data_IF_128881522648
#
_entry.id   IF_128881522648
#
_cell.length_a   1.000
_cell.length_b   1.000
_cell.length_c   1.000
_cell.angle_alpha   90.00
_cell.angle_beta   90.00
_cell.angle_gamma   90.00
#
_symmetry.space_group_name_H-M   'P 1'
#
loop_
_entity.id
_entity.type
_entity.pdbx_description
1 polymer ?
#
# COMPACT_ATOMS: atom_id res chain seq x y z
N UNK A 1 10.77 14.15 -1.77
CA UNK A 1 9.28 14.20 -1.08
C UNK A 1 8.73 13.21 -0.14
N UNK A 2 8.09 13.38 0.41
CA UNK A 2 7.28 12.22 0.98
C UNK A 2 6.43 11.93 0.30
N UNK A 3 5.73 10.57 0.84
CA UNK A 3 4.68 9.83 0.33
C UNK A 3 3.22 10.76 0.40
N UNK A 4 2.41 10.55 -0.25
CA UNK A 4 1.13 11.23 -0.36
C UNK A 4 1.59 13.45 -0.14
N UNK A 5 2.73 13.70 -0.19
CA UNK A 5 2.70 15.18 -0.05
C UNK A 5 2.14 15.86 -1.30
N UNK A 6 2.54 15.28 -2.71
CA UNK A 6 1.88 15.55 -3.83
C UNK A 6 0.74 15.04 -4.19
N UNK A 7 -0.10 15.43 -4.97
CA UNK A 7 -1.42 15.09 -5.69
C UNK A 7 -1.09 13.94 -6.88
N UNK A 8 -2.25 12.64 -5.97
CA UNK A 8 -1.98 11.58 -6.55
C UNK A 8 -2.97 11.31 -8.27
N UNK A 9 -1.95 11.00 -8.92
CA UNK A 9 -2.95 10.68 -10.26
C UNK A 9 -3.39 9.69 -10.17
N UNK A 10 -2.51 8.78 -9.84
CA UNK A 10 -3.17 7.08 -9.88
C UNK A 10 -2.08 6.03 -8.66
N UNK A 11 -3.25 4.89 -8.97
CA UNK A 11 -2.29 4.17 -7.95
C UNK A 11 -2.16 2.42 -8.37
N UNK A 12 -1.44 2.35 -8.31
CA UNK A 12 -1.10 0.90 -9.72
C UNK A 12 -1.16 -0.40 -8.54
N UNK A 13 -1.74 -1.13 -8.70
CA UNK A 13 -1.67 -2.24 -7.75
C UNK A 13 -1.13 -3.76 -8.38
N UNK A 14 -0.12 -4.38 -8.06
CA UNK A 14 0.25 -5.60 -8.79
C UNK A 14 0.13 -6.51 -7.19
N UNK A 15 0.49 -7.77 -8.09
CA UNK A 15 0.51 -9.02 -6.79
C UNK A 15 1.86 -9.44 -6.48
N UNK A 16 2.37 -9.06 -5.46
CA UNK A 16 3.73 -9.33 -4.98
C UNK A 16 4.72 -10.42 -5.08
N UNK A 17 5.99 -9.73 -5.80
CA UNK A 17 6.89 -11.28 -6.35
C UNK A 17 7.53 -11.22 -4.95
N UNK A 18 7.46 -10.82 -3.47
CA UNK A 18 8.51 -11.25 -2.52
C UNK A 18 9.04 -9.56 -1.85
N UNK A 19 9.20 -9.26 -0.68
CA UNK A 19 10.27 -8.05 -0.28
C UNK A 19 11.07 -7.55 -0.68
N UNK A 20 11.36 -6.04 -1.45
CA UNK A 20 12.23 -6.20 -2.21
C UNK A 20 12.21 -5.95 -3.51
N UNK A 21 11.37 -6.79 -4.13
CA UNK A 21 10.77 -6.33 -5.61
C UNK A 21 9.59 -5.94 -5.67
N UNK A 22 9.53 -5.18 -6.49
CA UNK A 22 8.54 -4.27 -7.38
C UNK A 22 7.68 -5.67 -8.16
N UNK A 23 6.75 -5.94 -8.41
CA UNK A 23 6.13 -6.20 -9.49
C UNK A 23 4.89 -5.44 -10.51
N UNK A 24 5.66 -5.31 -11.63
CA UNK A 24 5.18 -4.67 -12.94
C UNK A 24 4.29 -4.87 -13.45
N UNK A 25 3.74 -6.21 -13.14
CA UNK A 25 2.30 -6.91 -13.76
C UNK A 25 0.90 -6.19 -13.18
N UNK A 26 1.18 -4.71 -13.73
CA UNK A 26 -0.29 -3.98 -13.16
C UNK A 26 -1.33 -5.20 -13.02
N UNK A 27 -2.30 -5.92 -12.04
CA UNK A 27 -3.51 -6.28 -11.46
C UNK A 27 -5.06 -5.18 -11.79
N UNK A 28 -4.84 -4.23 -10.94
CA UNK A 28 -5.32 -3.03 -10.83
C UNK A 28 -4.75 -1.31 -11.10
N UNK A 29 -5.17 -0.57 -11.88
CA UNK A 29 -5.44 0.37 -11.63
C UNK A 29 -6.34 1.38 -11.55
N UNK A 30 -6.05 2.30 -10.35
CA UNK A 30 -7.20 3.17 -9.41
C UNK A 30 -6.53 4.85 -9.70
N UNK A 31 -7.31 5.28 -10.61
CA UNK A 31 -7.86 7.15 -10.74
C UNK A 31 -8.99 7.76 -9.98
N UNK A 32 -9.88 6.55 -9.94
CA UNK A 32 -10.86 7.26 -8.94
C UNK A 32 -11.07 8.07 -8.00
N UNK A 33 -11.14 8.79 -7.70
CA UNK A 33 -11.14 9.76 -6.52
C UNK A 33 -11.50 9.05 -5.48
N UNK A 34 -12.62 8.01 -5.03
CA UNK A 34 -13.43 7.73 -4.46
C UNK A 34 -12.68 6.46 -3.63
N UNK A 35 -11.77 5.20 -4.68
CA UNK A 35 -10.42 4.83 -4.58
C UNK A 35 -9.27 5.08 -3.92
N UNK A 36 -9.35 6.58 -4.87
CA UNK A 36 -7.50 6.87 -4.11
C UNK A 36 -7.52 7.19 -3.13
N UNK A 37 -9.03 8.11 -2.78
CA UNK A 37 -9.20 8.79 -1.44
C UNK A 37 -8.81 7.48 0.15
N UNK A 38 -9.44 6.58 -0.57
CA UNK A 38 -9.27 4.88 0.97
C UNK A 38 -7.99 4.71 0.83
N UNK A 39 -7.17 4.54 -0.02
CA UNK A 39 -6.34 4.37 -0.05
C UNK A 39 -5.17 5.28 0.24
N UNK A 40 -5.08 6.64 0.24
CA UNK A 40 -4.46 7.61 0.97
C UNK A 40 -4.46 7.61 2.09
N UNK A 41 -6.13 7.50 2.40
CA UNK A 41 -6.59 7.58 4.03
C UNK A 41 -6.08 6.11 4.58
N UNK A 42 -5.81 4.85 3.99
CA UNK A 42 -5.10 4.01 4.83
C UNK A 42 -3.58 3.91 4.97
N UNK A 43 -2.61 4.83 3.87
CA UNK A 43 -1.41 4.99 4.10
C UNK A 43 -1.14 5.93 5.53
N UNK A 44 -2.29 6.88 5.25
CA UNK A 44 -1.78 8.44 6.08
C UNK A 44 -2.52 7.85 7.61
N UNK A 45 -3.04 6.98 7.97
CA UNK A 45 -3.68 7.03 9.14
C UNK A 45 -3.02 5.10 9.99
N UNK A 46 -2.07 4.76 8.69
CA UNK A 46 -1.37 3.65 9.32
C UNK A 46 -0.28 4.01 10.37
N UNK A 47 -0.32 3.28 11.39
CA UNK A 47 0.46 3.76 12.78
C UNK A 47 1.74 2.54 12.25
N UNK A 48 2.92 3.74 12.40
CA UNK A 48 4.21 2.68 12.73
C UNK A 48 4.18 1.85 13.91
N UNK A 49 4.61 0.66 13.40
CA UNK A 49 4.79 -0.39 15.10
C UNK A 49 6.34 -0.94 14.77
N UNK A 50 7.14 -0.94 15.65
CA UNK A 50 8.25 -1.37 15.92
C UNK A 50 8.65 -2.73 15.39
N UNK A 51 7.50 -3.19 15.30
CA UNK A 51 7.69 -4.49 14.82
C UNK A 51 8.50 -4.91 13.59
N UNK A 52 9.21 -6.53 13.28
CA UNK A 52 9.73 -6.97 12.52
C UNK A 52 8.38 -7.01 11.63
N UNK A 53 8.12 -6.74 10.10
CA UNK A 53 7.61 -7.62 8.87
C UNK A 53 7.34 -8.74 9.28
N UNK A 54 6.04 -9.28 9.42
CA UNK A 54 5.34 -10.08 9.57
C UNK A 54 6.11 -11.63 8.97
N UNK A 55 6.91 -12.27 9.85
CA UNK A 55 8.07 -13.03 9.69
C UNK A 55 7.56 -14.27 9.03
N UNK A 56 8.43 -14.01 7.90
CA UNK A 56 8.06 -15.76 7.09
C UNK A 56 7.10 -15.73 5.97
N UNK A 57 5.97 -14.15 6.00
CA UNK A 57 5.00 -14.05 4.94
C UNK A 57 5.53 -13.00 3.37
N UNK A 58 5.86 -13.49 2.52
CA UNK A 58 5.60 -12.29 1.45
C UNK A 58 4.21 -11.21 1.63
N UNK A 59 4.66 -9.87 1.18
CA UNK A 59 3.25 -9.39 0.71
C UNK A 59 2.41 -9.95 -0.40
N UNK A 60 1.49 -9.62 -0.21
CA UNK A 60 0.11 -10.12 -1.34
C UNK A 60 0.44 -8.84 -2.34
N UNK A 61 0.75 -7.73 -2.11
CA UNK A 61 0.07 -6.87 -3.19
C UNK A 61 1.71 -5.97 -3.04
N UNK A 62 1.69 -5.26 -4.17
CA UNK A 62 2.62 -4.10 -4.29
C UNK A 62 1.86 -2.70 -4.96
N UNK A 63 1.82 -1.91 -3.86
CA UNK A 63 1.44 -0.75 -4.46
C UNK A 63 2.37 0.35 -4.93
N UNK A 64 1.96 1.18 -6.11
CA UNK A 64 2.59 2.37 -6.67
C UNK A 64 1.33 3.32 -6.79
N UNK A 65 2.27 4.30 -6.13
CA UNK A 65 1.64 5.53 -5.81
C UNK A 65 2.23 6.85 -6.87
N UNK A 66 1.70 6.93 -8.02
CA UNK A 66 2.22 7.46 -9.71
C UNK A 66 1.60 8.50 -9.48
N UNK A 67 2.23 10.34 -9.09
CA UNK A 67 1.73 11.69 -8.97
C UNK A 67 1.67 12.63 -9.85
N UNK A 68 1.07 13.34 -10.46
CA UNK A 68 0.87 14.60 -11.36
C UNK A 68 1.96 15.22 -11.64
N UNK A 69 2.30 15.27 -12.76
CA UNK A 69 3.67 15.65 -13.33
C UNK A 69 4.98 15.46 -13.50
N UNK A 70 5.01 14.06 -13.26
CA UNK A 70 5.54 12.82 -13.59
C UNK A 70 6.95 12.94 -12.45
N UNK A 71 6.17 13.35 -11.36
CA UNK A 71 7.34 13.23 -10.04
C UNK A 71 7.52 11.68 -9.85
N UNK A 72 8.66 11.22 -9.13
CA UNK A 72 8.95 10.00 -8.15
C UNK A 72 7.89 9.34 -7.68
N UNK A 73 7.87 8.07 -8.23
CA UNK A 73 7.01 7.67 -7.54
C UNK A 73 6.91 6.52 -6.38
N UNK A 74 6.30 6.12 -5.37
CA UNK A 74 6.56 6.01 -4.44
C UNK A 74 5.79 4.15 -4.27
N UNK A 75 6.64 3.22 -3.57
CA UNK A 75 5.98 1.59 -3.86
C UNK A 75 6.39 1.49 -2.05
N UNK A 76 5.09 0.87 -2.33
CA UNK A 76 4.55 0.15 -0.64
C UNK A 76 4.55 -1.62 -0.90
N UNK A 77 4.87 -2.06 0.09
CA UNK A 77 4.58 -3.51 0.33
C UNK A 77 3.30 -3.53 1.05
N UNK A 78 1.96 -4.50 0.66
CA UNK A 78 0.88 -4.78 1.22
C UNK A 78 0.57 -6.34 2.23
N UNK A 79 0.45 -6.65 3.24
CA UNK A 79 -0.01 -7.60 3.46
C UNK A 79 -1.38 -7.62 3.86
N UNK A 80 -2.52 -7.66 3.27
CA UNK A 80 -3.45 -7.87 3.09
C UNK A 80 -4.30 -8.88 4.34
N UNK A 81 -4.77 -8.07 5.77
CA UNK A 81 -5.75 -8.34 6.32
C UNK A 81 -6.91 -9.04 5.83
N UNK A 82 -7.49 -10.33 6.76
CA UNK A 82 -8.89 -10.99 6.61
C UNK A 82 -9.46 -9.59 6.84
N UNK A 83 -10.88 -9.87 6.52
CA UNK A 83 -12.16 -9.44 7.16
C UNK A 83 -12.22 -8.77 8.72
N UNK A 84 -12.20 -7.67 8.92
CA UNK A 84 -12.10 -7.42 10.23
C UNK A 84 -10.67 -7.24 10.88
N UNK A 85 -9.53 -7.75 10.24
CA UNK A 85 -8.32 -7.79 10.31
C UNK A 85 -7.56 -6.77 10.06
N UNK A 86 -6.19 -7.00 10.82
CA UNK A 86 -5.43 -5.24 10.60
C UNK A 86 -4.89 -5.62 9.10
N UNK A 87 -4.48 -4.56 8.63
CA UNK A 87 -3.29 -4.97 7.61
C UNK A 87 -2.24 -4.43 7.63
N UNK A 88 -1.06 -4.92 7.07
CA UNK A 88 0.52 -4.35 7.59
C UNK A 88 1.29 -3.89 5.75
N UNK A 89 1.30 -2.34 6.17
CA UNK A 89 2.53 -1.88 5.01
C UNK A 89 3.12 -1.73 5.00
N UNK A 90 4.54 -1.47 4.17
CA UNK A 90 5.70 -1.29 4.32
C UNK A 90 6.36 -0.69 3.01
N UNK A 91 7.76 0.48 3.65
CA UNK A 91 7.86 0.82 2.20
C UNK A 91 8.81 0.00 1.59
N UNK A 92 9.07 0.13 0.43
CA UNK A 92 10.01 -0.93 -0.46
C UNK A 92 11.10 -0.58 -0.14
N UNK A 93 11.81 0.77 0.15
CA UNK A 93 12.65 1.45 0.67
C UNK A 93 13.35 1.47 1.84
N UNK A 94 12.32 1.03 2.67
CA UNK A 94 12.87 1.17 4.46
C UNK A 94 13.04 -0.51 5.12
N UNK A 95 14.07 -0.22 5.56
CA UNK A 95 14.89 -1.78 6.27
C UNK A 95 14.27 -1.61 7.31
N UNK A 96 12.40 -2.52 7.15
CA UNK A 96 12.38 -2.78 8.15
C UNK A 96 10.92 -2.51 8.61
N UNK A 97 10.95 -1.28 8.81
CA UNK A 97 9.93 -0.70 9.62
C UNK A 97 8.50 -1.05 9.26
N UNK A 98 6.82 -0.84 10.08
CA UNK A 98 5.89 -2.17 9.27
C UNK A 98 5.02 -0.37 10.05
N UNK A 99 3.83 -0.22 9.04
CA UNK A 99 2.66 0.41 9.25
C UNK A 99 1.73 -0.23 9.30
N UNK A 100 0.65 -0.19 10.31
CA UNK A 100 -0.66 -1.09 10.46
C UNK A 100 -1.70 -0.29 10.31
N UNK A 101 -2.57 -0.85 9.51
CA UNK A 101 -4.26 -0.59 9.71
C UNK A 101 -4.82 -0.88 10.77
N UNK A 102 -6.29 -0.21 10.79
CA UNK A 102 -7.21 -0.93 12.12
C UNK A 102 -8.05 -1.54 10.91
N UNK A 103 -8.68 -2.74 11.67
CA UNK A 103 -9.61 -3.81 10.81
C UNK A 103 -11.06 -2.97 9.51
N UNK A 104 -11.55 -1.81 9.97
CA UNK A 104 -12.09 -1.22 9.56
C UNK A 104 -11.26 -0.52 8.04
N UNK A 105 -9.83 -0.15 8.04
CA UNK A 105 -9.51 0.39 7.09
C UNK A 105 -8.95 -1.00 5.98
N UNK A 106 -8.62 -2.06 6.54
CA UNK A 106 -8.57 -3.54 5.84
C UNK A 106 -9.94 -3.71 4.89
N UNK A 107 -11.10 -3.79 5.64
CA UNK A 107 -12.07 -3.60 4.62
C UNK A 107 -12.28 -2.96 3.80
N UNK A 108 -12.02 -1.92 3.87
CA UNK A 108 -12.15 -0.71 2.90
C UNK A 108 -11.07 -0.90 1.45
N UNK A 109 -9.80 -1.28 1.74
CA UNK A 109 -8.91 -1.67 1.05
C UNK A 109 -9.36 -2.79 0.48
N UNK A 110 -9.86 -3.86 1.09
CA UNK A 110 -10.65 -5.29 0.31
C UNK A 110 -11.39 -4.82 -0.51
N UNK A 111 -12.95 -3.84 -0.42
CA UNK A 111 -13.46 -4.07 -1.04
C UNK A 111 -13.18 -3.23 -2.59
N UNK A 112 -11.75 -2.53 -2.46
CA UNK A 112 -11.30 -2.33 -3.49
C UNK A 112 -10.52 -3.36 -4.59
N UNK A 113 -9.88 -4.29 -4.25
CA UNK A 113 -9.06 -5.57 -4.64
C UNK A 113 -9.97 -6.99 -5.07
N UNK A 114 -11.30 -7.19 -4.40
CA UNK A 114 -12.30 -7.77 -4.89
C UNK A 114 -13.77 -7.57 -5.06
#
# INVERSE_FOLDING_TARGET
>A
MSLLDEKVSRINISKSNGVGDMNQDIILSVDDKKSVAIIEKAIRTAVKQESKIPSGENPDFDIMVEYEGGLPTHALHLWLGNEGEISTLSYMTDTGDVYITTGKTTNQLRDILF
#
